data_IF_073086539361
#
_entry.id   IF_073086539361
#
_cell.length_a   1.000
_cell.length_b   1.000
_cell.length_c   1.000
_cell.angle_alpha   90.00
_cell.angle_beta   90.00
_cell.angle_gamma   90.00
#
_symmetry.space_group_name_H-M   'P 1'
#
loop_
_entity.id
_entity.type
_entity.pdbx_description
1 polymer ?
#
# COMPACT_ATOMS: atom_id res chain seq x y z
N UNK A 1 -41.37 3.72 -12.19
CA UNK A 1 -39.91 3.86 -11.63
C UNK A 1 -40.13 2.82 -10.61
N UNK A 2 -40.41 1.92 -9.45
CA UNK A 2 -40.51 1.52 -8.22
C UNK A 2 -39.15 1.27 -7.68
N UNK A 3 -38.14 2.30 -6.85
CA UNK A 3 -37.13 1.84 -6.24
C UNK A 3 -37.85 0.62 -5.05
N UNK A 4 -36.97 -0.36 -5.08
CA UNK A 4 -37.78 -1.28 -4.00
C UNK A 4 -36.42 -1.17 -2.97
N UNK A 5 -36.50 -0.51 -1.94
CA UNK A 5 -36.29 0.20 -0.67
C UNK A 5 -35.93 -1.38 0.35
N UNK A 6 -35.84 -2.08 -0.09
CA UNK A 6 -35.56 -3.50 0.94
C UNK A 6 -34.28 -4.31 0.80
N UNK A 7 -33.04 -3.59 -0.11
CA UNK A 7 -31.29 -3.92 0.00
C UNK A 7 -30.72 -3.02 0.94
N UNK A 8 -31.34 -2.15 1.75
CA UNK A 8 -30.44 -1.21 2.40
C UNK A 8 -30.24 -1.64 4.08
N UNK A 9 -30.21 -2.71 4.35
CA UNK A 9 -30.47 -3.46 5.54
C UNK A 9 -29.74 -4.65 5.86
N UNK A 10 -27.98 -3.79 6.01
CA UNK A 10 -27.81 -5.13 6.94
C UNK A 10 -26.90 -3.88 8.31
N UNK A 11 -27.20 -2.59 8.30
CA UNK A 11 -26.25 -2.00 8.73
C UNK A 11 -26.60 -1.42 10.27
N UNK A 12 -28.13 -2.28 11.15
CA UNK A 12 -28.77 -1.81 12.02
C UNK A 12 -28.82 -3.56 12.72
N UNK A 13 -27.96 -4.38 12.28
CA UNK A 13 -27.78 -6.01 13.01
C UNK A 13 -26.52 -5.92 14.25
N UNK A 14 -25.68 -4.89 14.25
CA UNK A 14 -24.43 -4.74 15.42
C UNK A 14 -24.73 -4.71 16.26
N UNK A 15 -25.98 -3.95 16.97
CA UNK A 15 -26.27 -3.07 18.19
C UNK A 15 -26.86 -4.14 19.24
N UNK A 16 -27.04 -5.20 18.96
CA UNK A 16 -27.69 -6.58 19.69
C UNK A 16 -26.90 -7.60 20.45
N UNK A 17 -25.54 -7.01 20.55
CA UNK A 17 -24.41 -7.58 21.27
C UNK A 17 -24.89 -7.56 22.93
N UNK A 18 -25.44 -8.91 23.46
CA UNK A 18 -25.72 -8.90 24.93
C UNK A 18 -24.72 -8.36 26.23
N UNK A 19 -24.75 -7.91 27.04
CA UNK A 19 -24.24 -7.11 28.26
C UNK A 19 -22.72 -7.96 28.75
N UNK A 20 -22.42 -8.85 28.24
CA UNK A 20 -20.88 -9.16 28.62
C UNK A 20 -19.74 -8.68 28.13
N UNK A 21 -19.66 -7.50 28.10
CA UNK A 21 -18.94 -6.30 27.50
C UNK A 21 -18.87 -5.49 28.82
N UNK A 22 -18.09 -5.69 29.90
CA UNK A 22 -17.61 -5.01 31.36
C UNK A 22 -16.61 -4.42 30.47
N UNK A 23 -16.04 -4.39 29.45
CA UNK A 23 -14.35 -3.85 29.61
C UNK A 23 -13.98 -3.55 27.88
N UNK A 24 -14.93 -3.65 27.05
CA UNK A 24 -14.65 -3.57 25.62
C UNK A 24 -14.89 -2.16 24.83
N UNK A 25 -13.60 -1.59 24.29
CA UNK A 25 -13.27 -0.37 23.41
C UNK A 25 -13.81 -1.01 22.24
N UNK A 26 -14.64 -0.26 21.52
CA UNK A 26 -15.16 -0.75 19.98
C UNK A 26 -15.60 0.39 19.60
N UNK A 27 -14.18 0.55 18.38
CA UNK A 27 -13.96 1.46 17.44
C UNK A 27 -15.04 1.28 16.22
N UNK A 28 -15.39 2.22 15.49
CA UNK A 28 -16.58 2.31 14.59
C UNK A 28 -15.46 3.63 13.68
N UNK A 29 -15.22 3.24 12.12
CA UNK A 29 -14.70 3.71 10.79
C UNK A 29 -15.57 3.40 9.90
N UNK A 30 -16.13 4.53 9.36
CA UNK A 30 -17.02 4.43 8.39
C UNK A 30 -16.45 5.46 7.03
N UNK A 31 -16.64 5.04 6.28
CA UNK A 31 -15.75 6.46 4.84
C UNK A 31 -16.66 6.36 3.26
N UNK A 32 -17.39 7.01 3.29
CA UNK A 32 -18.43 7.15 2.13
C UNK A 32 -17.82 8.04 0.92
N UNK A 33 -17.17 7.65 -0.03
CA UNK A 33 -16.75 8.46 -1.04
C UNK A 33 -17.70 8.36 -2.39
N UNK A 34 -17.76 9.11 -3.05
CA UNK A 34 -18.21 9.16 -4.49
C UNK A 34 -17.36 10.00 -5.29
N UNK A 35 -17.13 9.26 -6.28
CA UNK A 35 -16.10 10.30 -7.18
C UNK A 35 -16.19 10.21 -8.84
N UNK A 36 -16.34 11.19 -9.16
CA UNK A 36 -16.86 11.92 -10.68
C UNK A 36 -15.52 11.74 -11.52
N UNK A 37 -15.43 11.13 -12.72
CA UNK A 37 -14.32 11.23 -13.45
C UNK A 37 -14.79 11.21 -15.01
N UNK A 38 -14.42 11.93 -15.73
CA UNK A 38 -14.42 11.97 -17.21
C UNK A 38 -13.26 12.06 -17.84
N UNK A 39 -13.10 10.46 -18.49
CA UNK A 39 -12.09 10.31 -19.35
C UNK A 39 -12.45 10.71 -20.89
N UNK A 40 -11.19 11.21 -21.53
CA UNK A 40 -11.39 11.03 -23.08
C UNK A 40 -9.79 10.21 -23.69
N UNK A 41 -10.22 8.91 -23.87
CA UNK A 41 -9.01 7.77 -24.63
C UNK A 41 -8.89 8.50 -25.85
N UNK A 42 -7.88 8.68 -26.70
CA UNK A 42 -7.04 8.87 -28.13
C UNK A 42 -8.68 8.22 -28.70
N UNK A 43 -9.49 8.03 -29.85
CA UNK A 43 -10.77 7.39 -30.41
C UNK A 43 -11.58 7.07 -29.39
N UNK A 44 -11.77 7.20 -28.49
CA UNK A 44 -13.16 7.18 -28.19
C UNK A 44 -14.14 7.79 -27.57
N UNK A 45 -15.23 7.60 -27.01
CA UNK A 45 -16.33 8.74 -26.40
C UNK A 45 -15.98 9.32 -25.07
N UNK A 46 -15.90 10.16 -24.78
CA UNK A 46 -15.84 10.56 -23.19
C UNK A 46 -17.07 9.54 -22.33
N UNK A 47 -16.08 9.30 -21.08
CA UNK A 47 -16.80 8.05 -20.46
C UNK A 47 -16.73 9.23 -19.25
N UNK A 48 -17.81 8.74 -19.04
CA UNK A 48 -18.30 9.57 -17.74
C UNK A 48 -18.35 8.59 -16.49
N UNK A 49 -17.53 8.31 -15.54
CA UNK A 49 -18.01 7.31 -14.10
C UNK A 49 -18.03 7.99 -12.83
N UNK A 50 -18.66 7.09 -12.28
CA UNK A 50 -19.56 7.63 -10.64
C UNK A 50 -19.47 6.80 -9.86
N UNK A 51 -18.35 5.63 -9.30
CA UNK A 51 -18.73 4.81 -8.65
C UNK A 51 -18.62 5.45 -7.25
N UNK A 52 -19.60 5.01 -6.18
CA UNK A 52 -19.61 5.76 -5.00
C UNK A 52 -19.43 4.25 -4.08
N UNK A 53 -18.80 4.17 -3.30
CA UNK A 53 -17.70 3.77 -2.31
C UNK A 53 -18.00 4.09 -1.00
N UNK A 54 -18.76 2.55 -0.16
CA UNK A 54 -18.48 2.74 1.02
C UNK A 54 -17.31 1.99 2.13
N UNK A 55 -16.78 2.05 2.68
CA UNK A 55 -15.50 1.10 3.31
C UNK A 55 -16.24 1.82 4.79
N UNK A 56 -16.54 0.22 5.51
CA UNK A 56 -16.73 0.13 7.02
C UNK A 56 -15.36 -0.40 7.75
N UNK A 57 -15.46 -0.35 8.55
CA UNK A 57 -14.40 -1.20 10.08
C UNK A 57 -15.26 -0.87 11.08
N UNK A 58 -14.91 -2.25 11.60
CA UNK A 58 -15.21 -2.33 13.26
C UNK A 58 -13.85 -3.41 14.25
N UNK A 59 -13.41 -2.00 15.04
CA UNK A 59 -12.44 -2.66 16.04
C UNK A 59 -13.28 -3.13 17.23
N UNK A 60 -13.40 -3.82 18.05
CA UNK A 60 -13.73 -4.47 19.45
C UNK A 60 -12.76 -4.92 20.11
N UNK A 61 -11.87 -4.40 20.85
CA UNK A 61 -10.66 -4.89 21.76
C UNK A 61 -11.05 -4.76 23.25
N UNK A 62 -10.23 -5.50 24.07
CA UNK A 62 -10.34 -6.02 25.02
C UNK A 62 -11.53 -6.91 25.20
N UNK A 63 -11.99 -7.45 24.62
CA UNK A 63 -13.09 -8.30 25.01
C UNK A 63 -12.50 -9.94 25.60
N UNK A 64 -12.90 -10.63 26.73
CA UNK A 64 -13.06 -11.65 27.28
C UNK A 64 -11.79 -11.46 28.50
N UNK A 65 -11.57 -10.74 29.14
CA UNK A 65 -10.88 -10.02 30.30
C UNK A 65 -9.47 -9.28 29.75
N UNK A 66 -9.77 -8.86 28.20
CA UNK A 66 -8.87 -7.91 27.99
C UNK A 66 -8.06 -9.09 27.12
N UNK A 67 -8.28 -10.37 26.68
CA UNK A 67 -7.62 -11.34 26.04
C UNK A 67 -7.52 -11.72 24.85
N UNK A 68 -9.31 -10.90 23.97
CA UNK A 68 -9.74 -11.36 22.64
C UNK A 68 -10.41 -9.92 22.38
N UNK A 69 -9.45 -9.52 21.23
CA UNK A 69 -10.02 -8.73 20.33
C UNK A 69 -10.56 -9.30 18.90
N UNK A 70 -11.60 -8.58 17.77
CA UNK A 70 -12.09 -8.95 16.96
C UNK A 70 -11.49 -7.84 15.89
N UNK A 71 -11.49 -8.03 14.86
CA UNK A 71 -11.33 -6.90 13.45
C UNK A 71 -11.72 -6.90 12.16
N UNK A 72 -12.72 -6.17 11.61
CA UNK A 72 -12.99 -6.38 10.41
C UNK A 72 -13.31 -4.96 9.33
N UNK A 73 -12.59 -5.41 8.42
CA UNK A 73 -12.73 -3.94 7.69
C UNK A 73 -12.95 -4.23 5.89
N UNK A 74 -14.19 -3.77 5.19
CA UNK A 74 -14.56 -3.90 4.10
C UNK A 74 -14.94 -3.21 2.97
N UNK A 75 -15.62 -3.30 1.97
CA UNK A 75 -15.69 -2.39 1.05
C UNK A 75 -17.05 -2.78 0.34
N UNK A 76 -17.92 -1.53 -0.10
CA UNK A 76 -18.82 -1.83 -1.23
C UNK A 76 -19.04 -1.27 -1.91
N UNK A 77 -19.12 -1.34 -3.09
CA UNK A 77 -19.43 -0.30 -4.18
C UNK A 77 -20.11 -0.14 -5.14
N UNK A 78 -21.08 0.53 -5.39
CA UNK A 78 -22.06 0.59 -7.00
C UNK A 78 -21.74 2.18 -8.22
N UNK A 79 -21.42 1.77 -9.26
CA UNK A 79 -21.46 3.04 -9.99
C UNK A 79 -22.82 3.60 -10.35
N UNK A 80 -22.81 4.85 -10.35
CA UNK A 80 -24.20 5.49 -9.81
C UNK A 80 -24.50 6.36 -11.62
N UNK A 81 -23.41 6.41 -12.38
CA UNK A 81 -23.52 6.99 -13.68
C UNK A 81 -23.95 6.17 -14.56
N UNK A 82 -23.15 5.15 -14.63
CA UNK A 82 -22.69 4.35 -15.77
C UNK A 82 -22.23 2.74 -15.61
N UNK A 83 -22.04 1.64 -15.91
CA UNK A 83 -21.46 0.58 -16.17
C UNK A 83 -20.01 0.75 -15.78
N UNK A 84 -19.69 0.48 -14.45
CA UNK A 84 -18.03 0.46 -14.44
C UNK A 84 -17.27 -0.69 -14.82
N UNK A 85 -15.68 -0.53 -14.98
CA UNK A 85 -14.85 -1.32 -15.88
C UNK A 85 -14.97 -2.54 -16.01
N UNK A 86 -15.82 -3.54 -15.52
CA UNK A 86 -16.21 -4.47 -14.97
C UNK A 86 -17.02 -4.83 -16.00
N UNK A 87 -18.17 -3.85 -16.21
CA UNK A 87 -19.81 -4.27 -16.43
C UNK A 87 -20.43 -5.05 -15.52
N UNK A 88 -20.02 -4.75 -14.00
CA UNK A 88 -20.71 -4.85 -12.63
C UNK A 88 -21.27 -3.75 -12.27
N UNK A 89 -22.56 -3.98 -11.82
CA UNK A 89 -22.53 -2.54 -11.02
C UNK A 89 -23.00 -2.22 -9.58
N UNK A 90 -22.60 -3.67 -8.68
CA UNK A 90 -21.81 -3.85 -8.10
C UNK A 90 -20.85 -4.58 -7.75
N UNK A 91 -19.46 -4.24 -6.71
CA UNK A 91 -18.61 -4.65 -5.84
C UNK A 91 -18.56 -5.23 -4.49
N UNK A 92 -17.82 -5.86 -4.04
CA UNK A 92 -17.26 -5.44 -2.77
C UNK A 92 -16.30 -6.67 -1.85
N UNK A 93 -15.53 -6.20 -1.37
CA UNK A 93 -14.86 -6.83 -0.74
C UNK A 93 -14.43 -7.12 1.10
N UNK A 94 -14.37 -8.07 1.61
CA UNK A 94 -13.85 -7.83 3.21
C UNK A 94 -12.11 -7.92 3.14
N UNK A 95 -12.11 -6.81 3.43
CA UNK A 95 -10.39 -6.28 3.28
C UNK A 95 -9.83 -7.24 4.29
N UNK A 96 -10.37 -7.26 5.87
CA UNK A 96 -9.58 -8.12 6.43
C UNK A 96 -10.97 -8.39 7.49
N UNK A 97 -10.57 -9.58 7.84
CA UNK A 97 -11.82 -10.15 9.06
C UNK A 97 -11.48 -11.34 10.17
N UNK A 98 -10.44 -10.70 11.15
CA UNK A 98 -9.77 -12.28 12.39
C UNK A 98 -10.24 -11.83 13.91
N UNK A 99 -10.46 -12.81 14.54
CA UNK A 99 -10.16 -12.74 15.84
C UNK A 99 -8.70 -13.30 16.06
N UNK A 100 -8.22 -12.03 17.16
CA UNK A 100 -6.82 -12.08 17.77
C UNK A 100 -7.16 -12.52 19.41
N UNK A 101 -6.41 -13.67 19.68
CA UNK A 101 -6.23 -13.73 21.13
C UNK A 101 -4.92 -13.78 21.97
N UNK A 102 -4.49 -13.41 22.96
CA UNK A 102 -3.71 -13.36 23.57
C UNK A 102 -3.33 -13.79 24.54
N UNK A 103 -2.48 -14.42 24.95
CA UNK A 103 -1.57 -15.67 25.81
C UNK A 103 -0.89 -14.53 26.72
N UNK A 104 -1.44 -14.21 27.77
CA UNK A 104 -0.79 -13.06 28.69
C UNK A 104 0.46 -14.29 28.85
N UNK A 105 0.21 -15.16 29.96
CA UNK A 105 1.09 -16.33 30.35
C UNK A 105 2.18 -16.73 29.21
N UNK A 106 2.35 -16.70 28.19
CA UNK A 106 2.98 -17.51 27.55
C UNK A 106 3.53 -16.52 26.65
N UNK A 107 3.31 -15.07 26.74
CA UNK A 107 3.48 -13.95 25.78
C UNK A 107 3.27 -14.87 24.31
N UNK A 108 2.13 -15.12 23.96
CA UNK A 108 1.94 -14.89 22.41
C UNK A 108 0.60 -14.68 22.07
N UNK A 109 0.19 -15.02 20.53
CA UNK A 109 -1.05 -14.28 20.05
C UNK A 109 -1.05 -15.50 18.78
N UNK A 110 -2.30 -15.63 18.78
CA UNK A 110 -3.10 -16.74 17.69
C UNK A 110 -4.16 -15.46 17.04
N UNK A 111 -3.76 -15.77 16.20
CA UNK A 111 -4.74 -14.89 14.94
C UNK A 111 -5.87 -16.06 14.08
N UNK A 112 -7.06 -15.71 13.81
CA UNK A 112 -7.87 -16.53 12.66
C UNK A 112 -8.52 -15.82 12.07
N UNK A 113 -8.50 -16.02 10.76
CA UNK A 113 -9.58 -15.35 9.81
C UNK A 113 -9.03 -14.89 8.58
N UNK A 114 -9.65 -13.80 7.84
CA UNK A 114 -8.28 -13.18 6.43
C UNK A 114 -7.63 -11.97 7.64
N UNK A 115 -6.40 -11.98 7.24
CA UNK A 115 -5.44 -11.11 7.82
C UNK A 115 -4.17 -11.32 7.04
N UNK A 116 -3.02 -9.83 7.05
CA UNK A 116 -2.00 -9.71 6.40
C UNK A 116 -1.09 -10.18 7.28
N UNK A 117 0.10 -10.79 6.78
CA UNK A 117 1.19 -11.44 7.14
C UNK A 117 2.54 -10.69 7.52
N UNK A 118 3.17 -10.45 7.68
CA UNK A 118 4.32 -9.45 7.75
C UNK A 118 5.43 -10.34 8.57
N UNK A 119 5.99 -11.35 8.39
CA UNK A 119 6.75 -12.17 9.12
C UNK A 119 7.93 -12.57 8.07
N UNK A 120 8.93 -11.77 8.98
CA UNK A 120 10.29 -12.12 8.06
C UNK A 120 10.91 -11.92 6.19
N UNK A 121 10.53 -12.81 5.54
CA UNK A 121 10.38 -12.44 3.98
C UNK A 121 9.08 -12.98 3.87
N UNK A 122 7.90 -13.01 4.25
CA UNK A 122 6.82 -13.51 3.98
C UNK A 122 5.91 -12.10 4.56
N UNK A 123 5.06 -11.60 2.66
CA UNK A 123 4.15 -10.65 2.90
C UNK A 123 3.20 -10.90 2.09
N UNK A 124 1.75 -11.39 2.93
CA UNK A 124 0.67 -12.16 2.20
C UNK A 124 -0.48 -12.15 2.58
N UNK A 125 -1.56 -11.87 2.40
CA UNK A 125 -2.62 -12.30 3.21
C UNK A 125 -3.53 -13.70 2.68
N UNK A 126 -4.07 -13.87 3.97
CA UNK A 126 -4.47 -15.38 3.84
C UNK A 126 -5.89 -15.39 4.57
N UNK A 127 -6.61 -16.19 4.11
CA UNK A 127 -7.99 -16.66 4.92
C UNK A 127 -7.13 -18.22 5.60
N UNK A 128 -7.41 -17.93 7.10
CA UNK A 128 -6.32 -18.78 7.91
C UNK A 128 -6.18 -18.86 9.41
N UNK A 129 -5.07 -19.10 9.95
CA UNK A 129 -4.72 -19.04 11.64
C UNK A 129 -2.91 -18.35 11.60
N UNK A 130 -2.75 -17.37 12.67
CA UNK A 130 -1.49 -17.48 12.73
C UNK A 130 -1.20 -17.74 14.01
N UNK A 131 -0.19 -18.18 14.64
CA UNK A 131 0.45 -18.08 15.81
C UNK A 131 1.89 -17.50 15.74
N UNK A 132 2.33 -16.19 17.02
CA UNK A 132 3.30 -16.28 17.43
C UNK A 132 3.66 -16.15 19.10
N UNK A 133 4.66 -16.25 19.30
CA UNK A 133 5.44 -16.36 20.75
C UNK A 133 6.98 -15.98 20.87
N UNK A 134 7.08 -15.09 22.02
CA UNK A 134 8.24 -14.94 22.67
C UNK A 134 8.92 -15.95 23.57
N UNK A 135 9.87 -16.76 23.40
CA UNK A 135 10.77 -17.02 23.74
C UNK A 135 12.07 -16.99 24.80
N UNK A 136 12.04 -17.79 25.90
CA UNK A 136 13.17 -17.34 26.67
C UNK A 136 14.42 -16.89 25.94
N UNK A 137 15.10 -15.96 26.34
CA UNK A 137 16.63 -15.89 26.07
C UNK A 137 16.70 -14.99 24.26
N UNK A 138 15.55 -14.20 24.35
CA UNK A 138 15.67 -13.49 23.31
C UNK A 138 15.01 -13.90 21.86
N UNK A 139 14.75 -15.37 21.62
CA UNK A 139 14.18 -16.18 20.55
C UNK A 139 13.06 -15.75 20.25
N UNK A 140 12.06 -15.61 19.60
CA UNK A 140 11.14 -15.81 18.92
C UNK A 140 10.43 -16.82 17.60
N UNK A 141 9.33 -17.04 17.85
CA UNK A 141 8.97 -18.33 16.52
C UNK A 141 7.46 -17.68 16.32
N UNK A 142 6.94 -17.72 15.12
CA UNK A 142 5.64 -17.71 14.28
C UNK A 142 5.52 -19.16 13.35
N UNK A 143 4.36 -19.22 13.59
CA UNK A 143 3.65 -19.58 12.09
C UNK A 143 2.42 -19.93 11.91
N UNK A 144 2.07 -20.02 10.39
CA UNK A 144 0.98 -19.61 9.80
C UNK A 144 0.35 -21.01 8.75
N UNK A 145 -1.11 -20.62 8.58
CA UNK A 145 -1.40 -21.64 7.76
C UNK A 145 -2.38 -20.95 6.98
N UNK A 146 -3.11 -21.42 5.81
CA UNK A 146 -4.70 -20.57 5.30
C UNK A 146 -4.23 -20.88 3.59
N UNK A 147 -5.20 -20.29 3.24
CA UNK A 147 -5.66 -20.09 1.99
C UNK A 147 -5.02 -18.76 1.29
N UNK A 148 -4.44 -18.29 0.41
CA UNK A 148 -4.08 -17.11 -0.15
C UNK A 148 -5.20 -16.07 -0.54
N UNK A 149 -5.16 -14.99 -0.20
CA UNK A 149 -6.24 -13.96 -0.77
C UNK A 149 -5.51 -12.90 -1.64
N UNK A 150 -6.03 -13.16 -3.08
CA UNK A 150 -5.47 -12.90 -4.56
C UNK A 150 -6.64 -11.43 -4.67
N UNK A 151 -5.87 -10.38 -5.28
CA UNK A 151 -7.13 -9.67 -6.02
C UNK A 151 -6.84 -10.08 -7.25
N UNK A 152 -8.15 -11.04 -7.82
CA UNK A 152 -8.31 -11.42 -9.01
C UNK A 152 -8.43 -9.96 -9.94
N UNK A 153 -9.20 -9.12 -9.29
CA UNK A 153 -9.88 -7.28 -10.38
C UNK A 153 -10.80 -6.78 -9.21
N UNK A 154 -10.85 -5.74 -10.05
CA UNK A 154 -11.83 -4.66 -9.94
C UNK A 154 -13.10 -4.80 -8.77
N UNK A 155 -13.09 -6.20 -8.77
CA UNK A 155 -14.66 -6.82 -7.83
C UNK A 155 -13.97 -7.10 -6.34
N UNK A 156 -12.80 -6.99 -5.98
CA UNK A 156 -12.47 -7.25 -4.67
C UNK A 156 -11.30 -8.04 -4.54
N UNK A 157 -10.81 -8.89 -3.44
CA UNK A 157 -10.08 -9.81 -2.84
C UNK A 157 -10.71 -10.88 -2.59
N UNK A 158 -10.53 -12.14 -3.34
CA UNK A 158 -11.20 -13.23 -3.09
C UNK A 158 -10.19 -14.85 -2.43
N UNK A 159 -9.84 -15.83 -2.03
CA UNK A 159 -9.70 -17.20 -2.04
C UNK A 159 -10.31 -18.20 -2.43
N UNK A 160 -10.37 -18.48 -3.64
CA UNK A 160 -10.94 -19.39 -3.99
C UNK A 160 -11.09 -21.24 -3.46
N UNK A 161 -10.23 -21.38 -2.33
CA UNK A 161 -10.30 -22.09 -1.25
C UNK A 161 -10.14 -23.56 -1.92
N UNK A 162 -9.44 -23.58 -2.96
CA UNK A 162 -9.11 -24.89 -3.50
C UNK A 162 -7.93 -25.22 -4.41
N UNK A 163 -6.95 -25.94 -3.56
CA UNK A 163 -5.62 -25.86 -3.64
C UNK A 163 -4.93 -25.06 -2.99
N UNK A 164 -4.89 -23.58 -2.88
CA UNK A 164 -4.51 -22.68 -2.86
C UNK A 164 -4.17 -22.88 -0.89
N UNK A 165 -2.78 -23.26 -0.68
CA UNK A 165 -2.81 -23.78 0.50
C UNK A 165 -1.34 -22.83 0.23
N UNK A 166 -1.39 -22.03 1.68
CA UNK A 166 0.15 -21.11 2.16
C UNK A 166 0.33 -21.82 3.16
N UNK A 167 1.73 -21.80 3.60
CA UNK A 167 2.03 -22.40 4.88
C UNK A 167 3.27 -21.72 5.29
N UNK A 168 4.14 -21.45 6.54
CA UNK A 168 5.07 -21.18 6.39
C UNK A 168 5.07 -20.84 8.10
N UNK A 169 6.57 -20.07 8.17
CA UNK A 169 7.06 -19.60 9.78
C UNK A 169 7.85 -19.07 10.15
N UNK A 170 8.77 -17.94 10.60
CA UNK A 170 9.69 -17.40 11.00
C UNK A 170 10.34 -18.17 12.55
N UNK A 171 11.75 -18.05 12.54
CA UNK A 171 12.27 -18.00 14.31
C UNK A 171 13.17 -16.69 13.91
N UNK A 172 13.15 -15.99 15.41
CA UNK A 172 13.93 -15.07 15.13
C UNK A 172 14.78 -15.16 16.59
N UNK A 173 15.78 -14.33 17.02
CA UNK A 173 16.56 -13.82 17.38
C UNK A 173 16.70 -12.72 17.93
N UNK A 174 16.37 -11.98 19.28
CA UNK A 174 16.67 -10.80 19.48
C UNK A 174 17.46 -10.24 20.50
N UNK A 175 18.41 -9.16 20.37
CA UNK A 175 19.67 -9.62 21.49
C UNK A 175 19.30 -7.49 21.97
N UNK A 176 19.60 -7.62 23.31
CA UNK A 176 19.00 -5.86 23.83
C UNK A 176 18.38 -5.14 22.94
N UNK A 177 17.55 -5.00 22.07
CA UNK A 177 16.99 -3.83 21.22
C UNK A 177 18.16 -3.26 20.42
N UNK A 178 19.14 -4.19 20.12
CA UNK A 178 20.18 -3.60 19.32
C UNK A 178 20.54 -4.44 17.93
N UNK A 179 19.77 -6.05 18.09
CA UNK A 179 20.00 -6.91 17.02
C UNK A 179 18.79 -7.98 17.20
N UNK A 180 18.32 -8.10 15.60
CA UNK A 180 17.33 -9.01 15.62
C UNK A 180 17.52 -9.78 14.42
N UNK A 181 17.71 -10.97 14.35
CA UNK A 181 17.66 -11.93 13.28
C UNK A 181 16.91 -12.64 13.28
N UNK A 182 16.78 -12.72 11.73
CA UNK A 182 15.35 -13.68 11.94
C UNK A 182 15.47 -15.01 10.57
N UNK A 183 15.15 -15.82 10.52
CA UNK A 183 15.11 -17.21 9.34
C UNK A 183 13.88 -17.78 8.99
N UNK A 184 13.25 -17.76 8.22
CA UNK A 184 12.05 -17.62 7.71
C UNK A 184 11.83 -18.62 6.04
N UNK A 185 10.63 -19.41 6.13
CA UNK A 185 9.97 -20.12 4.98
C UNK A 185 8.85 -20.57 4.71
N UNK A 186 8.34 -20.17 3.49
CA UNK A 186 7.37 -20.30 2.98
C UNK A 186 6.87 -21.51 2.12
N UNK A 187 5.85 -21.95 1.86
CA UNK A 187 4.91 -23.11 1.02
C UNK A 187 4.10 -22.08 0.49
N UNK A 188 3.69 -21.65 -0.89
CA UNK A 188 2.52 -21.65 -1.24
C UNK A 188 1.90 -22.32 -2.72
N UNK A 189 1.46 -23.58 -2.03
CA UNK A 189 0.84 -24.26 -3.47
C UNK A 189 -0.46 -23.40 -4.60
N UNK A 190 -0.31 -23.30 -5.27
CA UNK A 190 -1.64 -23.33 -6.81
C UNK A 190 -1.12 -21.62 -6.81
N UNK A 191 0.13 -20.89 -7.15
CA UNK A 191 0.34 -19.59 -6.98
C UNK A 191 -0.16 -19.35 -8.69
N UNK A 192 -0.81 -18.32 -8.28
CA UNK A 192 -1.36 -17.68 -10.26
C UNK A 192 -0.25 -17.69 -10.97
N UNK A 193 -0.34 -18.67 -11.77
CA UNK A 193 0.28 -18.75 -13.25
C UNK A 193 1.09 -17.04 -13.76
N UNK A 194 2.58 -17.20 -13.90
CA UNK A 194 3.00 -15.62 -14.39
C UNK A 194 2.61 -15.60 -15.94
N UNK A 195 1.69 -14.33 -16.12
CA UNK A 195 1.64 -14.24 -17.67
C UNK A 195 2.65 -13.94 -18.61
N UNK A 196 2.96 -14.78 -18.96
CA UNK A 196 4.62 -14.16 -20.26
C UNK A 196 3.77 -13.38 -20.79
N UNK A 197 3.68 -12.15 -20.82
CA UNK A 197 3.16 -10.70 -22.10
C UNK A 197 3.60 -11.41 -23.63
N UNK A 198 4.96 -11.68 -23.51
CA UNK A 198 5.49 -11.95 -24.75
C UNK A 198 5.27 -13.02 -25.30
N UNK A 199 4.95 -13.97 -24.90
CA UNK A 199 4.64 -15.43 -24.84
C UNK A 199 3.41 -15.89 -24.60
N UNK A 200 2.60 -15.45 -24.19
CA UNK A 200 0.53 -15.59 -23.68
C UNK A 200 0.44 -17.57 -24.21
N UNK A 201 0.93 -17.65 -25.19
CA UNK A 201 0.79 -19.48 -25.47
C UNK A 201 1.42 -20.51 -24.97
N UNK A 202 2.50 -19.68 -24.24
CA UNK A 202 3.27 -20.69 -23.08
C UNK A 202 3.53 -20.04 -21.99
N UNK A 203 2.88 -19.80 -21.28
CA UNK A 203 3.45 -19.15 -19.84
C UNK A 203 3.77 -20.22 -18.91
N UNK A 204 4.70 -19.48 -18.39
CA UNK A 204 5.57 -20.57 -17.19
C UNK A 204 4.61 -20.93 -16.16
N UNK A 205 4.31 -22.20 -16.63
CA UNK A 205 3.37 -22.88 -15.34
C UNK A 205 4.53 -22.68 -13.99
N UNK A 206 4.66 -21.87 -13.10
CA UNK A 206 5.28 -22.12 -11.56
C UNK A 206 3.89 -21.75 -10.78
N UNK A 207 3.54 -23.42 -10.47
CA UNK A 207 2.35 -23.43 -9.49
C UNK A 207 2.97 -23.80 -8.14
N UNK A 208 3.60 -23.39 -7.64
CA UNK A 208 4.54 -23.64 -6.60
C UNK A 208 5.43 -22.61 -6.42
N UNK A 209 5.53 -21.98 -4.88
CA UNK A 209 6.48 -21.15 -4.59
C UNK A 209 7.15 -21.36 -2.91
N UNK A 210 8.01 -22.06 -3.45
CA UNK A 210 9.00 -22.14 -2.20
C UNK A 210 10.01 -21.12 -2.08
N UNK A 211 9.85 -20.35 -1.08
CA UNK A 211 10.73 -19.28 -0.50
C UNK A 211 11.60 -19.66 0.74
N UNK A 212 12.94 -19.30 0.87
CA UNK A 212 13.65 -19.90 2.29
C UNK A 212 14.03 -18.29 2.36
N UNK A 213 13.91 -17.34 3.44
CA UNK A 213 15.23 -16.18 3.40
C UNK A 213 15.46 -16.23 5.23
N UNK A 214 16.16 -15.00 5.15
CA UNK A 214 16.65 -14.58 6.43
C UNK A 214 16.29 -13.13 6.52
N UNK A 215 16.43 -12.02 7.72
CA UNK A 215 15.55 -11.14 8.03
C UNK A 215 17.08 -10.22 8.85
N UNK A 216 17.47 -8.94 9.07
CA UNK A 216 18.02 -8.41 9.68
C UNK A 216 17.10 -6.97 10.30
N UNK A 217 17.49 -6.65 11.34
CA UNK A 217 17.55 -5.32 12.64
C UNK A 217 18.86 -5.10 12.97
N UNK A 218 19.77 -4.22 12.59
CA UNK A 218 20.54 -3.82 13.30
C UNK A 218 20.65 -2.38 14.08
N UNK A 219 20.95 -1.89 14.85
CA UNK A 219 20.42 -0.74 15.62
C UNK A 219 21.55 -0.37 16.57
N UNK A 220 22.97 -0.58 16.82
CA UNK A 220 24.01 -0.55 17.38
C UNK A 220 24.00 0.73 18.62
N UNK A 221 23.55 1.87 17.72
CA UNK A 221 23.05 3.37 18.16
C UNK A 221 21.99 4.00 18.05
N UNK A 222 21.49 4.87 18.56
CA UNK A 222 20.23 5.75 18.26
C UNK A 222 20.63 6.29 16.58
N UNK A 223 21.53 6.47 16.37
CA UNK A 223 21.93 7.38 15.26
C UNK A 223 22.78 6.34 14.16
N UNK A 224 22.55 4.90 14.08
CA UNK A 224 22.42 4.14 12.89
C UNK A 224 21.56 2.65 13.45
N UNK A 225 20.78 2.60 12.11
CA UNK A 225 19.94 1.73 11.90
C UNK A 225 20.50 0.43 9.95
N UNK A 226 20.27 -0.59 10.49
CA UNK A 226 20.19 -1.37 8.87
C UNK A 226 19.07 -2.17 9.63
N UNK A 227 18.17 -2.29 8.31
CA UNK A 227 17.04 -3.41 8.16
C UNK A 227 17.20 -4.02 6.84
N UNK A 228 16.78 -5.21 6.97
CA UNK A 228 16.51 -5.62 5.31
C UNK A 228 16.14 -7.38 5.74
N UNK A 229 15.99 -7.52 4.37
CA UNK A 229 15.79 -9.50 4.29
C UNK A 229 16.57 -9.41 2.95
N UNK A 230 16.44 -10.85 2.70
CA UNK A 230 17.12 -11.93 1.67
C UNK A 230 16.78 -12.87 1.57
N UNK A 231 15.45 -12.88 0.20
CA UNK A 231 14.34 -14.36 -0.06
C UNK A 231 15.46 -14.92 -1.37
N UNK A 232 15.28 -16.44 -1.33
CA UNK A 232 15.84 -17.43 -2.31
C UNK A 232 14.50 -18.52 -2.44
N UNK A 233 13.77 -18.31 -3.64
CA UNK A 233 13.13 -19.16 -4.20
C UNK A 233 13.95 -20.36 -4.64
N UNK A 234 13.65 -21.63 -3.78
CA UNK A 234 13.94 -22.86 -3.91
C UNK A 234 14.06 -23.51 -5.39
N UNK A 235 12.25 -23.16 -6.22
CA UNK A 235 12.03 -23.94 -7.36
C UNK A 235 12.87 -23.09 -8.76
N UNK A 236 12.85 -21.94 -8.39
CA UNK A 236 13.53 -21.39 -9.56
C UNK A 236 15.59 -21.18 -9.07
N UNK A 237 15.60 -22.07 -8.12
CA UNK A 237 16.83 -21.78 -7.15
C UNK A 237 17.73 -20.85 -7.81
N UNK A 238 17.09 -19.58 -7.26
CA UNK A 238 17.46 -18.36 -7.42
C UNK A 238 16.97 -16.90 -6.29
N UNK A 239 17.68 -16.19 -6.19
CA UNK A 239 17.38 -14.74 -4.98
C UNK A 239 15.92 -14.56 -5.71
N UNK A 240 15.38 -14.40 -4.74
CA UNK A 240 13.97 -13.57 -5.04
C UNK A 240 13.84 -12.45 -4.85
N UNK A 241 14.65 -12.13 -3.93
CA UNK A 241 14.77 -10.91 -3.43
C UNK A 241 15.80 -10.55 -2.39
N UNK A 242 16.23 -9.27 -2.85
CA UNK A 242 17.10 -8.63 -1.74
C UNK A 242 16.45 -7.13 -1.24
N UNK A 243 16.12 -6.66 0.01
CA UNK A 243 15.76 -5.84 0.33
C UNK A 243 16.15 -4.73 1.94
N UNK A 244 17.27 -3.76 1.52
CA UNK A 244 18.22 -3.49 2.79
C UNK A 244 17.91 -2.08 2.25
N UNK A 245 17.62 -1.62 3.63
CA UNK A 245 18.12 0.08 4.32
C UNK A 245 18.55 0.27 5.44
N UNK A 246 19.19 1.35 5.35
CA UNK A 246 20.50 2.19 6.29
C UNK A 246 19.78 3.73 6.63
N UNK A 247 19.94 3.67 7.74
CA UNK A 247 19.82 5.14 8.18
C UNK A 247 20.82 5.64 8.98
N UNK A 248 21.42 6.77 8.75
CA UNK A 248 22.49 6.74 9.53
C UNK A 248 22.06 8.79 9.52
N UNK A 249 22.22 9.18 10.75
CA UNK A 249 21.95 10.41 11.66
C UNK A 249 23.39 10.64 11.92
N UNK A 250 24.17 11.27 10.84
CA UNK A 250 25.61 11.61 11.73
C UNK A 250 25.88 13.34 12.75
N UNK A 251 24.74 14.08 12.35
CA UNK A 251 24.59 14.96 12.86
C UNK A 251 23.19 14.96 13.47
N UNK A 252 22.66 16.08 14.18
CA UNK A 252 21.35 16.65 15.21
C UNK A 252 20.04 16.58 13.52
N UNK A 253 21.07 17.08 12.72
CA UNK A 253 19.83 17.92 11.74
C UNK A 253 20.12 16.86 10.17
N UNK A 254 20.98 16.30 10.25
CA UNK A 254 21.58 15.43 9.02
C UNK A 254 21.05 13.92 9.02
N UNK A 255 20.35 13.22 8.34
CA UNK A 255 19.85 12.11 7.93
C UNK A 255 20.41 11.66 6.72
N UNK A 256 20.99 10.45 6.85
CA UNK A 256 21.58 9.74 5.03
C UNK A 256 21.04 8.34 4.97
N UNK A 257 20.47 8.05 4.12
CA UNK A 257 19.59 6.86 4.19
C UNK A 257 20.24 6.38 2.86
N UNK A 258 20.88 5.26 2.66
CA UNK A 258 20.64 4.18 1.71
C UNK A 258 19.85 3.10 1.21
N UNK A 259 19.72 2.81 0.54
CA UNK A 259 18.88 1.63 0.25
C UNK A 259 19.23 0.73 -1.13
N UNK A 260 19.09 -0.49 -0.96
CA UNK A 260 19.10 -1.40 -1.99
C UNK A 260 18.32 -2.38 -2.27
N UNK A 261 17.68 -2.68 -3.35
CA UNK A 261 16.59 -3.35 -4.27
C UNK A 261 17.09 -4.35 -5.04
N UNK A 262 17.00 -5.54 -4.72
CA UNK A 262 17.33 -6.55 -5.89
C UNK A 262 15.87 -7.52 -5.75
N UNK A 263 15.12 -7.82 -6.97
CA UNK A 263 13.68 -8.21 -7.40
C UNK A 263 14.30 -9.15 -9.05
N UNK A 264 14.19 -10.97 -8.65
CA UNK A 264 13.43 -11.60 -9.94
C UNK A 264 12.42 -11.70 -10.44
N UNK A 265 11.64 -11.85 -9.60
CA UNK A 265 10.26 -12.70 -9.81
C UNK A 265 9.71 -11.39 -9.08
N UNK A 266 9.09 -10.40 -10.22
CA UNK A 266 8.10 -9.84 -9.57
C UNK A 266 6.76 -10.51 -10.57
N UNK A 267 6.46 -11.04 -9.05
CA UNK A 267 5.53 -12.16 -8.76
C UNK A 267 4.30 -11.10 -8.19
N UNK A 268 3.08 -11.02 -8.78
CA UNK A 268 2.04 -10.32 -8.10
C UNK A 268 1.77 -8.87 -8.54
N UNK A 269 2.50 -8.19 -9.32
CA UNK A 269 1.27 -6.90 -9.66
C UNK A 269 0.50 -6.91 -11.03
N UNK A 270 -0.39 -7.84 -10.46
CA UNK A 270 -1.34 -8.05 -11.56
C UNK A 270 -2.96 -7.18 -11.25
N UNK A 271 -2.38 -5.65 -10.35
CA UNK A 271 -3.46 -4.82 -10.29
C UNK A 271 -3.62 -4.04 -11.44
N UNK A 272 -4.29 -4.65 -12.31
CA UNK A 272 -4.44 -3.71 -13.66
C UNK A 272 -3.11 -3.48 -14.56
N UNK A 273 -3.24 -3.04 -16.04
CA UNK A 273 -2.61 -2.78 -16.76
C UNK A 273 -1.81 -1.87 -16.56
N UNK A 274 -0.54 -2.20 -15.65
CA UNK A 274 0.48 -0.64 -15.18
C UNK A 274 1.54 -0.79 -16.16
N UNK A 275 2.30 0.21 -16.68
CA UNK A 275 3.29 0.24 -17.75
C UNK A 275 4.62 -0.36 -17.19
N UNK A 276 4.66 -0.73 -16.13
CA UNK A 276 5.60 -1.71 -15.58
C UNK A 276 5.46 -2.82 -15.89
N UNK A 277 4.69 -3.47 -16.34
CA UNK A 277 4.14 -5.18 -16.75
C UNK A 277 4.77 -5.25 -17.84
N UNK A 278 4.43 -4.46 -18.90
CA UNK A 278 5.07 -4.26 -20.12
C UNK A 278 6.30 -4.17 -20.85
N UNK A 279 7.27 -3.76 -19.70
CA UNK A 279 8.38 -3.53 -19.56
C UNK A 279 9.29 -4.67 -18.49
N UNK A 280 8.39 -5.63 -18.14
CA UNK A 280 9.46 -6.44 -17.42
C UNK A 280 8.87 -7.96 -17.80
N UNK A 281 10.12 -8.56 -17.92
CA UNK A 281 10.38 -9.95 -18.21
C UNK A 281 10.60 -10.41 -16.44
N UNK A 282 9.32 -11.44 -15.97
CA UNK A 282 9.53 -11.17 -14.65
C UNK A 282 10.80 -12.47 -14.71
N UNK A 283 11.12 -13.26 -15.15
CA UNK A 283 12.61 -13.92 -15.06
C UNK A 283 13.92 -13.19 -15.23
N UNK A 284 13.79 -11.96 -15.29
CA UNK A 284 14.97 -11.20 -15.65
C UNK A 284 14.96 -10.44 -14.16
N UNK A 285 16.14 -9.71 -13.72
CA UNK A 285 16.63 -9.34 -12.66
C UNK A 285 16.19 -7.80 -12.67
N UNK A 286 15.71 -6.78 -11.81
CA UNK A 286 15.58 -6.03 -11.66
C UNK A 286 16.91 -5.38 -10.36
N UNK A 287 17.27 -4.36 -10.13
CA UNK A 287 17.93 -3.86 -9.30
C UNK A 287 17.83 -2.78 -9.14
N UNK A 288 17.70 -1.97 -7.98
CA UNK A 288 18.00 -0.21 -7.64
C UNK A 288 18.94 -0.03 -6.69
N UNK A 289 20.46 0.84 -6.59
CA UNK A 289 20.86 0.90 -6.06
C UNK A 289 20.22 2.89 -5.14
N UNK A 290 20.16 3.58 -4.10
CA UNK A 290 20.19 4.23 -4.24
C UNK A 290 20.30 5.43 -2.80
N UNK A 291 20.69 6.48 -2.57
CA UNK A 291 21.06 7.27 -1.93
C UNK A 291 20.28 8.70 -1.67
N UNK A 292 19.58 9.01 -0.22
CA UNK A 292 19.40 10.33 0.44
C UNK A 292 19.70 11.05 1.00
N UNK A 293 20.01 12.28 1.08
CA UNK A 293 20.75 13.21 2.01
C UNK A 293 19.27 14.23 2.44
N UNK A 294 18.89 14.00 3.61
CA UNK A 294 18.07 15.04 4.43
C UNK A 294 18.51 16.04 5.31
N UNK A 295 18.85 17.19 5.40
CA UNK A 295 18.71 18.30 6.43
C UNK A 295 18.06 19.31 6.61
N UNK A 296 17.57 19.41 7.79
CA UNK A 296 17.41 20.25 8.70
C UNK A 296 17.79 21.54 8.74
N UNK A 297 17.51 22.22 8.02
CA UNK A 297 18.30 24.17 8.07
C UNK A 297 17.48 24.42 9.54
N UNK A 298 16.61 24.48 9.82
CA UNK A 298 15.73 25.19 10.91
C UNK A 298 14.54 23.88 11.24
N UNK A 299 13.65 24.47 12.12
CA UNK A 299 12.03 23.54 12.44
C UNK A 299 11.12 23.85 11.20
N UNK A 300 11.27 25.09 10.44
CA UNK A 300 10.40 25.27 9.69
C UNK A 300 11.08 24.95 7.78
N UNK A 301 12.57 24.89 7.93
CA UNK A 301 12.85 24.06 6.40
C UNK A 301 13.35 22.99 6.62
N UNK A 302 13.60 22.05 5.74
CA UNK A 302 14.05 20.75 5.33
C UNK A 302 14.35 21.15 3.89
N UNK A 303 16.08 20.36 3.36
CA UNK A 303 16.44 20.19 2.25
C UNK A 303 16.76 18.89 2.07
N UNK A 304 16.66 17.98 0.98
CA UNK A 304 16.79 16.65 0.28
C UNK A 304 17.21 17.22 -0.54
N UNK A 305 18.18 15.71 -1.22
CA UNK A 305 18.79 15.55 -2.23
C UNK A 305 18.91 13.89 -2.38
N UNK A 306 17.99 13.63 -3.50
CA UNK A 306 18.64 12.16 -3.90
C UNK A 306 18.95 12.03 -5.17
N UNK A 307 19.90 10.47 -5.05
CA UNK A 307 20.72 9.81 -6.05
C UNK A 307 19.60 8.31 -6.46
N UNK A 308 19.20 8.04 -7.40
CA UNK A 308 18.58 6.31 -7.50
C UNK A 308 19.39 5.36 -9.21
N UNK A 309 19.81 4.57 -8.41
CA UNK A 309 20.13 3.82 -10.22
C UNK A 309 19.73 2.73 -10.19
N UNK A 310 18.82 2.50 -10.99
CA UNK A 310 17.83 1.82 -11.53
C UNK A 310 18.95 0.38 -12.92
N UNK A 311 18.80 -0.49 -12.56
CA UNK A 311 19.04 -1.71 -13.64
C UNK A 311 18.57 -3.27 -14.12
N UNK A 312 18.52 -2.58 -15.26
CA UNK A 312 17.26 -3.74 -15.48
C UNK A 312 17.75 -4.49 -17.07
N UNK A 313 17.80 -5.63 -17.36
CA UNK A 313 18.32 -6.44 -18.24
C UNK A 313 18.15 -5.87 -19.66
N UNK A 314 17.07 -5.06 -19.22
CA UNK A 314 16.67 -4.17 -20.86
C UNK A 314 17.38 -2.70 -20.88
N UNK A 315 18.05 -2.62 -19.76
CA UNK A 315 18.82 -1.24 -19.34
C UNK A 315 19.00 -0.26 -18.26
N UNK A 316 19.63 0.77 -18.27
CA UNK A 316 19.77 1.09 -16.72
C UNK A 316 19.65 2.51 -16.76
N UNK A 317 18.89 2.78 -15.51
CA UNK A 317 18.25 4.45 -15.59
C UNK A 317 18.64 5.39 -14.00
N UNK A 318 18.94 6.19 -14.11
CA UNK A 318 19.85 7.12 -13.16
C UNK A 318 18.60 8.19 -12.66
N UNK A 319 18.14 8.33 -11.37
CA UNK A 319 17.23 9.71 -10.95
C UNK A 319 18.03 10.44 -10.44
N UNK A 320 17.61 11.59 -10.20
CA UNK A 320 18.59 12.89 -9.56
C UNK A 320 17.45 13.09 -8.96
N UNK A 321 17.50 13.73 -7.65
CA UNK A 321 16.47 14.75 -6.99
C UNK A 321 16.51 15.55 -5.84
N UNK A 322 15.74 16.57 -5.74
CA UNK A 322 16.07 17.21 -5.04
C UNK A 322 14.85 17.68 -4.28
N UNK A 323 14.35 18.10 -3.03
CA UNK A 323 13.02 18.65 -2.27
C UNK A 323 13.77 19.22 -1.02
N UNK A 324 12.62 20.57 -0.56
CA UNK A 324 12.19 21.42 -0.15
C UNK A 324 10.45 21.01 0.76
N UNK A 325 10.89 21.78 2.21
CA UNK A 325 9.86 21.28 2.92
C UNK A 325 9.73 22.83 3.59
N UNK A 326 8.68 23.20 3.92
CA UNK A 326 8.53 23.95 4.76
C UNK A 326 7.00 24.04 5.90
N UNK A 327 7.60 24.12 6.66
CA UNK A 327 6.48 23.86 7.71
C UNK A 327 6.17 25.39 8.76
N UNK A 328 4.94 25.96 8.55
CA UNK A 328 5.40 27.65 9.15
C UNK A 328 3.78 27.32 10.04
N UNK A 329 3.80 28.45 11.16
CA UNK A 329 2.43 28.83 11.80
C UNK A 329 2.49 27.53 12.72
N UNK A 330 3.41 26.76 13.68
CA UNK A 330 3.47 25.77 14.51
C UNK A 330 3.04 24.55 13.25
N UNK A 331 3.53 24.26 12.39
CA UNK A 331 3.15 23.29 11.07
C UNK A 331 1.76 23.25 10.99
N UNK A 332 0.44 24.22 11.06
CA UNK A 332 -0.24 24.33 10.34
C UNK A 332 -0.66 24.43 8.87
N UNK A 333 0.63 25.16 8.32
CA UNK A 333 0.53 25.45 7.03
C UNK A 333 2.40 24.83 7.06
N UNK A 334 1.89 23.97 5.66
CA UNK A 334 3.19 23.01 5.28
C UNK A 334 2.79 23.07 3.52
N UNK A 335 4.30 23.35 3.27
CA UNK A 335 4.36 23.62 1.35
C UNK A 335 5.88 22.70 1.38
N UNK A 336 5.66 22.11 0.26
CA UNK A 336 6.68 21.35 -0.22
C UNK A 336 7.00 21.86 -1.92
N UNK A 337 7.88 21.97 -2.29
CA UNK A 337 8.76 21.97 -4.43
C UNK A 337 9.67 21.10 -4.24
N UNK A 338 9.85 19.77 -5.04
CA UNK A 338 10.44 19.04 -5.61
C UNK A 338 10.97 18.62 -7.38
N UNK A 339 12.19 18.81 -7.28
CA UNK A 339 12.30 18.48 -8.80
C UNK A 339 13.55 17.18 -8.65
N UNK A 340 12.95 16.43 -10.03
CA UNK A 340 13.35 15.08 -10.09
C UNK A 340 13.73 15.12 -11.87
N UNK A 341 14.98 14.27 -11.87
CA UNK A 341 15.36 13.73 -13.45
C UNK A 341 15.66 12.27 -13.56
N UNK A 342 14.85 11.81 -14.50
CA UNK A 342 15.09 10.29 -14.92
C UNK A 342 15.95 10.28 -16.19
N UNK A 343 16.88 10.06 -16.25
CA UNK A 343 17.69 9.47 -17.54
C UNK A 343 17.37 8.39 -17.91
N UNK A 344 16.73 7.67 -18.58
CA UNK A 344 16.80 6.44 -18.91
C UNK A 344 17.33 6.01 -20.61
N UNK A 345 18.12 5.12 -20.31
CA UNK A 345 18.92 4.76 -21.21
C UNK A 345 18.10 4.06 -22.66
N UNK A 346 17.96 4.04 -23.96
CA UNK A 346 17.19 3.59 -25.37
C UNK A 346 16.39 2.26 -24.90
N UNK A 347 16.78 1.07 -24.18
CA UNK A 347 16.74 0.19 -24.13
C UNK A 347 15.63 -0.03 -22.33
N UNK A 348 15.82 1.17 -21.84
CA UNK A 348 14.92 0.97 -20.51
C UNK A 348 13.32 0.67 -20.39
N UNK A 349 12.85 1.53 -22.04
CA UNK A 349 11.47 1.71 -22.46
C UNK A 349 10.90 0.65 -22.76
N UNK A 350 9.44 0.08 -22.98
CA UNK A 350 8.75 -0.67 -23.27
C UNK A 350 9.30 -0.17 -25.33
N UNK A 351 9.06 -1.03 -25.92
CA UNK A 351 9.20 -1.24 -27.38
C UNK A 351 8.75 -0.04 -28.31
N UNK A 352 7.33 0.71 -27.46
CA UNK A 352 7.05 1.68 -27.98
C UNK A 352 7.66 2.96 -27.66
N UNK A 353 8.02 3.00 -26.63
CA UNK A 353 8.66 4.12 -26.15
C UNK A 353 10.34 4.67 -26.24
N UNK A 354 10.63 5.42 -27.48
CA UNK A 354 11.87 5.75 -27.69
C UNK A 354 12.56 6.37 -26.59
N UNK A 355 11.73 7.04 -25.40
CA UNK A 355 12.73 7.24 -24.50
C UNK A 355 11.55 7.13 -22.81
N UNK A 356 12.30 6.98 -22.00
CA UNK A 356 11.86 7.18 -21.06
C UNK A 356 12.12 8.04 -19.43
N UNK A 357 12.92 9.31 -20.23
CA UNK A 357 13.53 10.13 -19.94
C UNK A 357 12.74 11.21 -19.67
N UNK A 358 12.61 11.84 -18.32
CA UNK A 358 11.84 13.06 -17.88
C UNK A 358 12.51 13.82 -17.09
N UNK A 359 11.46 15.67 -17.20
CA UNK A 359 12.05 15.78 -15.66
C UNK A 359 10.61 16.07 -14.94
N UNK A 360 10.91 16.26 -13.72
CA UNK A 360 8.93 15.69 -12.61
C UNK A 360 9.42 17.09 -12.00
N UNK A 361 8.57 18.01 -12.14
CA UNK A 361 8.31 19.45 -11.11
C UNK A 361 6.89 19.08 -10.34
N UNK A 362 7.22 18.51 -9.24
CA UNK A 362 6.22 18.97 -7.85
C UNK A 362 6.30 19.85 -6.65
N UNK A 363 4.84 19.98 -6.75
CA UNK A 363 4.39 21.23 -5.90
C UNK A 363 3.33 21.07 -4.66
N UNK A 364 3.40 21.75 -3.29
CA UNK A 364 2.22 21.66 -2.81
C UNK A 364 2.26 22.45 -1.58
N UNK A 365 0.98 22.85 -1.22
CA UNK A 365 0.95 23.57 -0.17
C UNK A 365 -0.51 23.37 0.59
N UNK A 366 -1.02 22.54 1.72
CA UNK A 366 -1.51 22.67 2.70
C UNK A 366 -1.74 23.69 4.20
N UNK A 367 -2.97 23.78 4.30
CA UNK A 367 -3.30 24.61 5.60
C UNK A 367 -4.50 24.08 6.33
N UNK A 368 -4.18 23.21 7.33
CA UNK A 368 -5.00 22.23 8.24
C UNK A 368 -4.91 22.87 9.86
N UNK A 369 -6.10 22.98 10.27
CA UNK A 369 -6.63 23.79 11.61
C UNK A 369 -7.37 22.60 12.25
N UNK A 370 -7.93 23.06 13.12
CA UNK A 370 -8.99 21.80 14.03
C UNK A 370 -10.38 22.30 13.28
N UNK A 371 -10.63 22.92 12.33
CA UNK A 371 -11.92 23.12 12.04
C UNK A 371 -11.96 22.57 10.80
N UNK A 372 -11.26 23.33 9.60
CA UNK A 372 -10.55 22.66 8.04
C UNK A 372 -9.50 22.31 7.98
N UNK A 373 -9.42 22.08 6.94
CA UNK A 373 -7.95 21.47 5.58
C UNK A 373 -8.29 22.38 4.35
N UNK A 374 -7.12 23.17 4.34
CA UNK A 374 -7.03 23.09 2.37
C UNK A 374 -5.83 22.67 2.08
N UNK A 375 -5.83 21.72 1.02
CA UNK A 375 -4.15 21.48 0.22
C UNK A 375 -4.59 21.89 -1.32
N UNK A 376 -3.62 22.23 -2.21
CA UNK A 376 -3.56 22.54 -3.17
C UNK A 376 -1.90 22.13 -3.09
N UNK A 377 -2.28 20.83 -4.62
CA UNK A 377 -0.71 19.67 -5.40
C UNK A 377 -0.89 19.93 -6.84
N UNK A 378 0.15 20.03 -7.65
CA UNK A 378 0.42 20.10 -9.19
C UNK A 378 1.95 19.24 -8.98
N UNK A 379 1.70 18.21 -10.12
CA UNK A 379 2.78 17.62 -10.44
C UNK A 379 2.85 17.91 -12.20
N UNK A 380 3.70 17.72 -12.51
CA UNK A 380 4.51 18.13 -14.20
C UNK A 380 5.60 17.29 -14.50
N UNK A 381 5.33 16.85 -15.61
CA UNK A 381 6.26 16.02 -16.45
C UNK A 381 6.79 16.25 -17.73
N UNK A 382 8.00 16.79 -17.90
CA UNK A 382 8.56 17.27 -19.44
C UNK A 382 9.53 16.06 -19.67
N UNK A 383 8.58 14.99 -20.80
CA UNK A 383 9.30 14.06 -21.92
C UNK A 383 10.56 14.69 -22.87
N UNK A 384 11.97 14.20 -22.94
CA UNK A 384 12.92 14.60 -23.14
C UNK A 384 12.54 14.05 -24.68
N UNK A 385 11.91 12.70 -24.99
CA UNK A 385 11.23 12.95 -26.66
C UNK A 385 9.09 12.58 -26.28
N UNK A 386 8.80 12.50 -26.97
CA UNK A 386 7.24 12.47 -27.04
C UNK A 386 6.90 11.27 -27.06
N UNK A 387 6.07 11.22 -26.09
CA UNK A 387 5.12 9.85 -26.02
C UNK A 387 4.06 10.11 -25.83
N UNK A 388 3.44 9.17 -27.32
CA UNK A 388 1.99 9.19 -27.92
C UNK A 388 2.01 10.80 -28.26
N UNK A 389 2.68 11.43 -29.18
CA UNK A 389 2.96 12.47 -29.38
C UNK A 389 2.65 13.86 -28.88
N UNK A 390 2.91 13.42 -26.89
CA UNK A 390 2.82 14.33 -26.14
C UNK A 390 4.63 14.78 -25.95
N UNK A 391 4.91 16.01 -25.09
CA UNK A 391 6.04 16.10 -24.52
C UNK A 391 6.18 16.86 -23.21
N UNK A 392 4.51 17.21 -22.53
CA UNK A 392 4.39 17.25 -21.50
C UNK A 392 2.99 16.66 -20.58
N UNK A 393 3.20 16.24 -19.59
CA UNK A 393 2.13 15.74 -18.82
C UNK A 393 1.82 16.75 -17.19
N UNK A 394 0.71 16.52 -17.03
CA UNK A 394 0.77 17.11 -15.28
C UNK A 394 -1.00 17.17 -15.18
N UNK A 395 -0.86 17.34 -13.41
CA UNK A 395 -2.04 17.24 -12.91
C UNK A 395 -1.82 18.09 -11.98
N UNK A 396 -3.09 18.90 -11.35
CA UNK A 396 -3.12 19.73 -10.51
C UNK A 396 -4.47 19.52 -9.42
N UNK A 397 -4.33 19.18 -7.79
CA UNK A 397 -5.21 19.17 -7.28
C UNK A 397 -5.41 20.46 -6.26
N UNK A 398 -6.90 19.99 -6.29
CA UNK A 398 -7.25 21.33 -5.20
C UNK A 398 -8.49 20.48 -4.29
N UNK A 399 -8.34 20.35 -2.74
CA UNK A 399 -8.30 19.42 -1.38
C UNK A 399 -9.35 20.60 -0.69
N UNK A 400 -10.65 20.53 -0.17
CA UNK A 400 -10.79 21.41 1.06
C UNK A 400 -11.76 20.01 1.89
N UNK A 401 -11.70 20.51 3.35
CA UNK A 401 -12.35 19.60 4.56
C UNK A 401 -12.46 20.45 5.37
N UNK A 402 -13.40 20.04 5.99
CA UNK A 402 -13.83 20.70 7.03
C UNK A 402 -14.91 19.49 8.39
N UNK A 403 -14.17 19.33 9.68
CA UNK A 403 -14.88 19.31 10.57
C UNK A 403 -15.84 19.75 11.17
N UNK A 404 -17.02 18.77 10.89
CA UNK A 404 -18.24 19.25 11.12
C UNK A 404 -18.58 19.16 12.77
N UNK A 405 -17.69 17.87 13.46
CA UNK A 405 -17.65 17.22 14.66
C UNK A 405 -16.62 16.74 15.23
N UNK A 406 -15.48 16.36 15.96
CA UNK A 406 -14.70 15.90 15.90
C UNK A 406 -14.85 14.20 15.38
N UNK A 407 -16.20 13.77 15.00
CA UNK A 407 -16.18 12.33 14.94
C UNK A 407 -16.42 12.02 13.12
N UNK A 408 -17.04 13.34 12.75
CA UNK A 408 -16.98 13.29 11.29
C UNK A 408 -16.55 14.74 10.53
N UNK A 409 -16.34 14.35 9.45
CA UNK A 409 -15.34 15.31 8.74
C UNK A 409 -16.30 15.06 6.81
N UNK A 410 -16.22 16.02 6.32
CA UNK A 410 -16.77 16.59 5.21
C UNK A 410 -15.48 16.67 4.19
N UNK A 411 -15.11 16.15 3.07
CA UNK A 411 -14.13 16.62 2.38
C UNK A 411 -14.55 16.61 0.76
N UNK A 412 -13.85 17.40 -0.11
CA UNK A 412 -14.05 17.30 -1.58
C UNK A 412 -12.80 17.55 -2.34
N UNK A 413 -12.20 16.85 -3.18
CA UNK A 413 -11.39 17.06 -3.82
C UNK A 413 -11.27 17.06 -5.56
N UNK A 414 -10.87 17.90 -6.08
CA UNK A 414 -10.75 17.90 -7.59
C UNK A 414 -9.87 18.51 -8.43
N UNK A 415 -9.69 17.20 -9.38
CA UNK A 415 -8.39 17.41 -10.18
C UNK A 415 -8.36 17.74 -11.86
N UNK A 416 -7.48 18.08 -12.20
CA UNK A 416 -7.62 18.06 -13.31
C UNK A 416 -6.07 18.10 -14.21
N UNK A 417 -5.82 17.04 -14.98
CA UNK A 417 -4.45 17.22 -15.97
C UNK A 417 -5.23 16.69 -17.31
N UNK A 418 -3.42 16.17 -17.63
CA UNK A 418 -2.99 15.85 -19.61
C UNK A 418 -2.47 15.10 -19.02
N UNK A 419 -2.65 13.90 -19.72
CA UNK A 419 -0.86 13.18 -19.56
C UNK A 419 -1.24 11.99 -21.08
N UNK A 420 0.09 11.69 -21.64
CA UNK A 420 0.01 11.02 -22.78
C UNK A 420 -1.12 10.17 -22.94
N UNK A 421 -1.67 9.25 -22.62
CA UNK A 421 -2.81 8.38 -22.85
C UNK A 421 -4.48 8.89 -22.86
N UNK A 422 -4.52 9.69 -21.85
CA UNK A 422 -5.57 10.55 -21.92
C UNK A 422 -5.21 12.11 -22.19
N UNK A 423 -5.87 12.74 -23.47
CA UNK A 423 -5.75 14.17 -23.61
C UNK A 423 -6.47 15.01 -22.51
N UNK A 424 -7.51 14.93 -21.68
CA UNK A 424 -7.82 15.44 -20.52
C UNK A 424 -8.69 14.96 -19.82
N UNK A 425 -8.39 14.85 -18.63
CA UNK A 425 -8.74 14.30 -17.28
C UNK A 425 -9.29 15.18 -15.92
N UNK A 426 -10.41 15.24 -16.24
CA UNK A 426 -11.57 15.69 -14.94
C UNK A 426 -11.31 14.71 -13.65
N UNK A 427 -11.79 15.01 -12.58
CA UNK A 427 -11.57 14.23 -11.29
C UNK A 427 -12.80 14.68 -10.29
N UNK A 428 -13.55 14.88 -10.04
CA UNK A 428 -14.25 14.81 -8.81
C UNK A 428 -13.97 13.78 -7.71
N UNK A 429 -13.98 14.19 -6.41
CA UNK A 429 -14.09 12.98 -5.18
C UNK A 429 -15.22 14.11 -4.01
N UNK A 430 -15.79 13.03 -3.50
CA UNK A 430 -16.44 13.95 -2.13
C UNK A 430 -16.79 13.10 -1.04
N UNK A 431 -15.77 13.15 0.27
CA UNK A 431 -15.85 12.27 1.04
C UNK A 431 -16.30 12.86 2.30
N UNK A 432 -17.26 11.72 3.13
CA UNK A 432 -17.74 11.69 4.76
C UNK A 432 -17.08 10.84 5.38
N UNK A 433 -16.17 10.64 6.22
CA UNK A 433 -15.22 10.18 6.96
C UNK A 433 -15.92 10.14 8.19
N UNK A 434 -16.44 9.38 9.24
CA UNK A 434 -16.82 8.82 10.55
C UNK A 434 -15.85 8.25 11.46
N UNK A 435 -15.39 8.44 12.65
CA UNK A 435 -14.65 7.78 13.15
C UNK A 435 -15.10 8.32 14.66
N UNK A 436 -15.26 6.67 15.32
CA UNK A 436 -16.13 7.44 16.45
C UNK A 436 -15.65 5.76 17.33
N UNK A 437 -15.38 6.25 18.80
CA UNK A 437 -14.56 5.14 19.75
C UNK A 437 -15.68 5.32 21.48
N UNK A 438 -15.85 3.92 21.05
CA UNK A 438 -16.68 3.59 22.71
C UNK A 438 -16.53 3.00 23.57
N UNK A 439 -16.15 3.58 25.02
CA UNK A 439 -15.68 2.47 25.84
C UNK A 439 -16.85 2.07 26.95
N UNK A 440 -16.63 1.46 27.21
CA UNK A 440 -17.35 0.33 28.12
C UNK A 440 -17.83 1.32 29.43
N UNK A 441 -16.78 1.94 30.32
CA UNK A 441 -16.69 2.72 30.70
C UNK A 441 -17.57 3.67 31.47
N UNK A 442 -17.41 4.22 30.46
CA UNK A 442 -18.97 5.66 30.32
C UNK A 442 -18.28 6.75 29.51
N UNK A 443 -18.57 6.73 28.01
CA UNK A 443 -18.31 7.80 27.34
C UNK A 443 -17.84 7.56 25.95
N UNK A 444 -18.75 8.74 25.15
CA UNK A 444 -18.07 8.66 23.53
C UNK A 444 -17.07 9.46 23.86
N UNK A 445 -15.97 9.23 22.91
CA UNK A 445 -14.57 10.24 22.93
C UNK A 445 -14.24 10.98 21.41
#
# INVERSE_FOLDING_TARGET
MKLSCTRLIPACFLLALPGAALSAEISVDATSIVRFEQRADPGTPKQNIAPATQFLGLDANKLADGNLSLHVYGWGRGDIADKSFNNDQFAGSLTYGYLQYRFKAANADLRAGRFSLHEGIVNEQIDGASFRTDLPLGFGFSAFGGANVHTINLKGQNSDGKGDGNFGGRLNYRYKGVLELGASGQYETDAPAMIDLLNPLNPPTVHNHRTVGGDVWFSPHKSVELMGHTSYNTETKGVAEHSYLMNIKPLHHLVLTGEYNEQRELNYLFSGINFSQLALDPAKRSRSLGGRASYAISKAVELAADYKRYTRDLGNADRYGADMKLSLMENSVRSGLGYHYLRAGKQFAPVDYPSASYHELRGYVMHDTKTYFAAADAIGYLFKEKVHNEKAAWEATISLGYHITPALAASGDFSYGRNPQFIEEAKGLVRLTYNMTFDSKGGMK
#
